data_IF_931943363098
#
_entry.id   IF_931943363098
#
_cell.length_a   1.000
_cell.length_b   1.000
_cell.length_c   1.000
_cell.angle_alpha   90.00
_cell.angle_beta   90.00
_cell.angle_gamma   90.00
#
_symmetry.space_group_name_H-M   'P 1'
#
loop_
_entity.id
_entity.type
_entity.pdbx_description
1 polymer ?
#
# COMPACT_ATOMS: atom_id res chain seq x y z
N UNK A 1 -9.78 -5.04 -17.59
CA UNK A 1 -8.70 -4.98 -18.00
C UNK A 1 -8.38 -4.17 -16.63
N UNK A 2 -9.30 -3.11 -16.01
CA UNK A 2 -9.34 -2.21 -14.83
C UNK A 2 -8.54 -3.10 -13.71
N UNK A 3 -9.37 -4.57 -13.05
CA UNK A 3 -8.99 -5.48 -12.03
C UNK A 3 -7.69 -5.89 -12.74
N UNK A 4 -6.58 -6.02 -13.20
CA UNK A 4 -5.95 -6.43 -13.37
C UNK A 4 -4.57 -5.47 -13.35
N UNK A 5 -4.50 -4.25 -13.36
CA UNK A 5 -4.05 -2.87 -13.48
C UNK A 5 -4.27 -2.84 -11.82
N UNK A 6 -5.14 -2.49 -11.14
CA UNK A 6 -5.56 -2.82 -10.12
C UNK A 6 -5.00 -3.83 -8.72
N UNK A 7 -4.48 -4.70 -9.66
CA UNK A 7 -4.46 -5.85 -8.87
C UNK A 7 -2.65 -5.71 -9.21
N UNK A 8 -1.75 -5.32 -10.52
CA UNK A 8 -0.47 -5.37 -10.54
C UNK A 8 -0.24 -4.03 -9.08
N UNK A 9 -1.17 -2.74 -9.53
CA UNK A 9 -0.09 -2.06 -8.56
C UNK A 9 -0.61 -1.92 -7.21
N UNK A 10 -1.29 -2.83 -6.29
CA UNK A 10 -1.36 -3.54 -5.31
C UNK A 10 0.38 -4.03 -5.02
N UNK A 11 0.16 -5.65 -6.26
CA UNK A 11 1.34 -6.29 -5.65
C UNK A 11 2.70 -5.21 -5.70
N UNK A 12 2.98 -4.38 -6.38
CA UNK A 12 3.75 -3.30 -7.50
C UNK A 12 4.39 -2.45 -5.68
N UNK A 13 2.97 -2.11 -5.31
CA UNK A 13 2.86 -1.35 -3.93
C UNK A 13 3.58 -2.47 -2.75
N UNK A 14 2.95 -3.27 -2.47
CA UNK A 14 3.48 -4.69 -1.59
C UNK A 14 4.90 -4.57 -1.85
N UNK A 15 6.13 -4.36 -2.73
CA UNK A 15 6.95 -5.04 -3.31
C UNK A 15 7.68 -3.76 -2.62
N UNK A 16 7.09 -2.77 -3.01
CA UNK A 16 7.91 -1.25 -2.75
C UNK A 16 8.24 -1.15 -1.43
N UNK A 17 7.17 -1.43 -0.15
CA UNK A 17 7.14 -1.28 0.96
C UNK A 17 7.52 -1.92 1.93
N UNK A 18 8.09 -3.87 1.00
CA UNK A 18 8.48 -4.78 1.55
C UNK A 18 10.40 -4.09 1.68
N UNK A 19 10.79 -3.48 0.37
CA UNK A 19 12.11 -3.17 0.36
C UNK A 19 12.37 -1.82 1.10
N UNK A 20 11.05 -0.88 1.31
CA UNK A 20 11.25 -0.31 2.09
C UNK A 20 11.76 -0.19 4.17
N UNK A 21 11.11 -1.11 4.33
CA UNK A 21 11.29 -1.95 5.38
C UNK A 21 12.61 -2.73 5.98
N UNK A 22 12.72 -3.40 4.49
CA UNK A 22 14.21 -3.98 4.45
C UNK A 22 15.33 -3.16 4.44
N UNK A 23 15.20 -2.39 3.84
CA UNK A 23 16.53 -1.19 4.16
C UNK A 23 16.36 -0.23 5.20
N UNK A 24 15.46 0.37 5.33
CA UNK A 24 15.07 0.90 6.63
C UNK A 24 15.47 0.27 8.18
N UNK A 25 15.46 -1.83 7.92
CA UNK A 25 15.77 -2.32 9.07
C UNK A 25 17.84 -2.16 8.71
N UNK A 26 18.33 -2.32 7.73
CA UNK A 26 19.72 -2.42 7.32
C UNK A 26 20.23 -0.85 7.54
N UNK A 27 19.74 0.34 7.84
CA UNK A 27 20.03 1.82 8.18
C UNK A 27 19.79 1.66 9.76
N UNK A 28 19.30 1.13 10.24
CA UNK A 28 19.34 0.71 11.68
C UNK A 28 19.85 0.21 12.16
N UNK A 29 20.47 -1.37 11.39
CA UNK A 29 21.47 -1.99 12.34
C UNK A 29 22.65 -1.04 11.93
N UNK A 30 22.86 -0.60 10.85
CA UNK A 30 24.01 0.38 10.82
C UNK A 30 24.26 1.36 12.00
N UNK A 31 23.32 2.01 12.30
CA UNK A 31 23.45 3.38 13.22
C UNK A 31 23.33 2.97 14.64
N UNK A 32 22.72 1.33 15.21
CA UNK A 32 23.40 0.29 16.29
C UNK A 32 24.69 0.10 15.97
N UNK A 33 25.33 -0.29 15.42
CA UNK A 33 26.58 -0.97 15.41
C UNK A 33 27.43 0.76 15.38
N UNK A 34 27.23 1.55 14.50
CA UNK A 34 28.17 2.81 14.73
C UNK A 34 28.05 3.44 16.05
N UNK A 35 27.48 2.86 16.85
CA UNK A 35 26.78 3.96 17.98
C UNK A 35 26.45 5.50 17.65
N UNK A 36 25.51 5.54 16.64
CA UNK A 36 25.39 6.53 15.74
C UNK A 36 24.88 7.54 17.14
N UNK A 37 24.94 9.09 17.19
CA UNK A 37 24.16 10.00 17.81
C UNK A 37 23.71 11.20 17.36
N UNK A 38 22.88 11.39 17.79
CA UNK A 38 22.74 12.82 17.15
C UNK A 38 23.73 14.41 17.51
N UNK A 39 23.81 14.86 16.49
CA UNK A 39 24.37 15.61 16.56
C UNK A 39 24.28 17.30 17.55
N UNK A 40 23.07 17.38 17.95
CA UNK A 40 22.48 17.67 19.02
C UNK A 40 22.75 17.33 20.71
N UNK A 41 23.33 18.73 21.67
CA UNK A 41 23.98 18.60 23.07
C UNK A 41 23.22 17.66 23.51
N UNK A 42 22.02 16.77 23.09
CA UNK A 42 21.53 15.53 24.31
C UNK A 42 22.46 14.58 23.84
N UNK A 43 22.37 14.49 22.41
CA UNK A 43 23.45 13.16 21.78
C UNK A 43 22.72 11.81 21.81
N UNK A 44 21.33 11.51 21.83
CA UNK A 44 20.91 10.82 21.82
C UNK A 44 21.41 9.24 21.10
N UNK A 45 21.31 8.39 21.38
CA UNK A 45 21.06 7.14 20.59
C UNK A 45 20.51 6.98 18.90
N UNK A 46 21.02 7.06 17.82
CA UNK A 46 19.90 7.16 16.61
C UNK A 46 18.79 6.28 16.29
N UNK A 47 19.22 5.18 17.09
CA UNK A 47 18.27 3.43 16.63
C UNK A 47 17.21 3.64 17.29
N UNK A 48 16.99 4.77 18.91
CA UNK A 48 15.84 4.81 19.30
C UNK A 48 14.46 5.46 18.29
N UNK A 49 14.94 6.80 17.73
CA UNK A 49 13.54 7.31 16.92
C UNK A 49 13.84 6.16 15.78
N UNK A 50 14.77 5.57 15.12
CA UNK A 50 14.92 4.87 13.49
C UNK A 50 14.02 3.39 14.15
N UNK A 51 14.25 2.93 14.96
CA UNK A 51 13.04 1.79 15.55
C UNK A 51 11.90 2.29 15.22
N UNK A 52 11.56 3.17 15.83
CA UNK A 52 9.77 3.67 16.21
C UNK A 52 9.40 3.91 14.26
N UNK A 53 10.13 4.72 13.35
CA UNK A 53 10.08 4.83 11.90
C UNK A 53 10.26 3.35 11.74
N UNK A 54 11.24 2.40 11.59
CA UNK A 54 11.09 1.32 10.91
C UNK A 54 9.78 0.15 11.39
N UNK A 55 9.51 0.63 12.59
CA UNK A 55 8.19 -0.07 13.05
C UNK A 55 6.60 0.46 12.11
N UNK A 56 6.85 1.46 11.48
CA UNK A 56 5.98 1.98 11.01
C UNK A 56 5.92 1.12 9.61
N UNK A 57 7.60 1.41 8.91
CA UNK A 57 7.26 0.51 7.67
C UNK A 57 6.97 -0.89 7.48
N UNK A 58 7.04 -1.74 8.64
CA UNK A 58 7.15 -2.63 8.57
C UNK A 58 5.55 -3.05 8.87
N UNK A 59 5.24 -2.32 9.47
CA UNK A 59 3.38 -2.80 9.72
C UNK A 59 2.66 -2.50 8.02
N UNK A 60 3.10 -1.05 7.57
CA UNK A 60 2.81 -0.44 5.99
C UNK A 60 3.35 -1.78 5.39
N UNK A 61 4.47 -2.87 5.39
CA UNK A 61 4.65 -3.54 4.36
C UNK A 61 3.72 -4.42 4.72
N UNK A 62 3.46 -5.04 5.66
CA UNK A 62 2.40 -6.51 6.41
C UNK A 62 0.88 -5.83 5.56
N UNK A 63 0.34 -4.72 5.70
CA UNK A 63 -0.65 -4.04 5.44
C UNK A 63 -0.82 -4.37 3.96
N UNK A 64 0.38 -3.54 3.46
CA UNK A 64 0.48 -3.64 1.72
C UNK A 64 0.85 -4.83 1.18
N UNK A 65 1.34 -5.92 1.85
CA UNK A 65 1.76 -7.22 0.94
C UNK A 65 0.08 -7.79 1.60
N UNK A 66 -1.15 -7.83 2.67
CA UNK A 66 -2.23 -8.53 2.77
C UNK A 66 -3.31 -8.26 1.50
N UNK A 67 -3.20 -6.67 1.50
CA UNK A 67 -4.13 -6.65 0.35
C UNK A 67 -4.41 -6.98 -1.08
N UNK A 68 -3.25 -7.20 -1.69
CA UNK A 68 -3.39 -8.11 -2.83
C UNK A 68 -3.09 -9.88 -2.46
N UNK A 69 -3.02 -10.53 -1.17
CA UNK A 69 -2.97 -11.48 -0.82
C UNK A 69 -4.93 -11.93 -0.69
N UNK A 70 -5.16 -10.88 0.22
CA UNK A 70 -7.26 -11.22 0.24
C UNK A 70 -7.79 -11.06 -1.24
N UNK A 71 -7.17 -9.85 -2.09
CA UNK A 71 -7.82 -10.20 -3.48
C UNK A 71 -8.07 -11.08 -4.24
N UNK A 72 -6.69 -11.86 -3.87
CA UNK A 72 -6.21 -13.35 -5.04
C UNK A 72 -6.97 -14.52 -3.89
N UNK A 73 -7.08 -14.63 -3.14
CA UNK A 73 -8.07 -15.36 -2.26
C UNK A 73 -9.72 -15.24 -2.45
N UNK A 74 -10.09 -14.03 -2.35
CA UNK A 74 -11.50 -13.54 -2.76
C UNK A 74 -11.79 -14.29 -4.20
N UNK A 75 -10.88 -13.65 -5.26
CA UNK A 75 -10.59 -14.85 -6.94
C UNK A 75 -10.92 -16.46 -6.50
N UNK A 76 -10.24 -16.41 -6.14
CA UNK A 76 -9.92 -17.70 -6.01
C UNK A 76 -11.47 -18.61 -5.35
N UNK A 77 -11.74 -18.22 -4.36
CA UNK A 77 -13.11 -18.49 -3.72
C UNK A 77 -14.37 -17.96 -4.63
N UNK A 78 -14.55 -17.08 -5.69
CA UNK A 78 -15.45 -16.98 -6.22
C UNK A 78 -16.43 -15.68 -5.71
N UNK A 79 -16.05 -15.34 -4.88
CA UNK A 79 -16.43 -14.10 -3.94
C UNK A 79 -15.89 -12.68 -5.00
N UNK A 80 -16.33 -12.48 -5.78
CA UNK A 80 -16.29 -11.21 -6.81
C UNK A 80 -16.24 -10.00 -5.96
N UNK A 81 -17.60 -9.82 -4.43
CA UNK A 81 -18.10 -9.05 -3.67
C UNK A 81 -16.82 -8.77 -3.31
N UNK A 82 -16.27 -9.37 -2.11
CA UNK A 82 -14.62 -9.10 -1.36
C UNK A 82 -13.87 -8.52 -2.38
N UNK A 83 -13.76 -8.85 -3.49
CA UNK A 83 -12.52 -7.97 -4.27
C UNK A 83 -12.77 -6.65 -4.48
N UNK A 84 -14.55 -6.33 -5.06
CA UNK A 84 -15.00 -5.00 -5.56
C UNK A 84 -14.59 -4.25 -3.84
N UNK A 85 -14.88 -5.07 -2.73
CA UNK A 85 -14.83 -4.19 -1.72
C UNK A 85 -13.29 -3.50 -1.32
N UNK A 86 -12.44 -4.48 -1.59
CA UNK A 86 -11.16 -4.10 -1.10
C UNK A 86 -10.39 -3.49 -1.96
N UNK A 87 -10.53 -3.56 -3.45
CA UNK A 87 -9.85 -2.91 -4.76
C UNK A 87 -10.61 -2.01 -5.26
N UNK A 88 -12.05 -2.24 -5.19
CA UNK A 88 -12.53 -0.84 -6.04
C UNK A 88 -13.28 0.15 -4.89
N UNK A 89 -12.57 1.07 -5.07
CA UNK A 89 -13.43 2.33 -4.13
C UNK A 89 -14.27 2.35 -4.47
N UNK A 90 -15.50 2.23 -3.63
CA UNK A 90 -16.91 2.63 -3.39
C UNK A 90 -17.32 4.14 -3.79
N UNK A 91 -16.25 4.79 -3.90
CA UNK A 91 -16.48 6.53 -4.34
C UNK A 91 -16.76 6.02 -6.53
N UNK A 92 -15.68 5.06 -6.82
CA UNK A 92 -15.84 4.82 -8.34
C UNK A 92 -17.29 4.46 -8.63
N UNK A 93 -17.77 3.66 -7.68
CA UNK A 93 -19.02 2.76 -7.80
C UNK A 93 -20.22 3.81 -8.28
N UNK A 94 -20.25 4.61 -7.19
CA UNK A 94 -21.13 6.11 -7.12
C UNK A 94 -20.50 6.96 -8.15
N UNK A 95 -19.35 7.22 -8.52
CA UNK A 95 -19.45 8.21 -9.77
C UNK A 95 -19.45 7.65 -11.30
N UNK A 96 -19.74 6.10 -11.56
CA UNK A 96 -20.05 5.64 -12.85
C UNK A 96 -21.77 5.52 -12.47
N UNK A 97 -22.58 5.40 -11.38
CA UNK A 97 -23.66 5.48 -11.12
C UNK A 97 -24.08 6.75 -11.79
N UNK A 98 -23.60 7.43 -10.97
CA UNK A 98 -23.62 9.41 -11.53
C UNK A 98 -23.75 9.64 -12.86
N UNK A 99 -22.04 9.32 -13.46
CA UNK A 99 -21.86 9.75 -14.53
C UNK A 99 -22.99 8.60 -16.22
N UNK A 100 -23.30 8.02 -15.62
CA UNK A 100 -23.95 7.21 -16.36
C UNK A 100 -24.25 7.51 -18.08
N UNK A 101 -23.77 7.21 -18.67
CA UNK A 101 -22.94 8.04 -19.97
C UNK A 101 -24.20 7.88 -20.72
N UNK A 102 -24.95 9.68 -20.74
CA UNK A 102 -25.70 9.61 -21.61
C UNK A 102 -24.93 10.09 -23.43
N UNK A 103 -24.92 8.59 -23.97
CA UNK A 103 -24.03 8.75 -24.97
C UNK A 103 -24.73 8.15 -26.52
N UNK A 104 -26.17 7.69 -26.30
CA UNK A 104 -27.37 8.10 -26.89
C UNK A 104 -28.12 9.06 -27.70
N UNK A 105 -28.35 9.94 -27.09
CA UNK A 105 -29.35 11.11 -27.16
C UNK A 105 -28.66 11.95 -27.59
N UNK A 106 -27.59 12.20 -27.84
CA UNK A 106 -26.96 13.81 -28.46
C UNK A 106 -26.55 13.19 -30.19
N UNK A 107 -26.47 11.64 -30.70
CA UNK A 107 -26.12 11.42 -31.57
C UNK A 107 -27.13 10.89 -33.07
N UNK A 108 -28.44 11.35 -32.66
CA UNK A 108 -29.53 10.98 -33.13
C UNK A 108 -30.25 12.37 -33.63
N UNK A 109 -29.70 13.53 -33.31
CA UNK A 109 -30.17 15.01 -34.35
C UNK A 109 -29.60 15.29 -35.71
#
# INVERSE_FOLDING_TARGET
ARMVFDLAAAIALAVVAVALAYYAFETLLQSWRMDARSVSTLRVPLYLPQSVWWFGLLWFAIAASLTPVFAVMGILRGDKAGFDRLLASPALHDELAQTGVKGAEDLSS
#
